data_IF_360654041172
#
_entry.id   IF_360654041172
#
_cell.length_a   1.000
_cell.length_b   1.000
_cell.length_c   1.000
_cell.angle_alpha   90.00
_cell.angle_beta   90.00
_cell.angle_gamma   90.00
#
_symmetry.space_group_name_H-M   'P 1'
#
loop_
_entity.id
_entity.type
_entity.pdbx_description
1 polymer ?
#
# COMPACT_ATOMS: atom_id res chain seq x y z
N UNK A 1 -33.16 -9.98 -3.55
CA UNK A 1 -32.21 -9.06 -3.20
C UNK A 1 -32.14 -9.26 -1.75
N UNK A 2 -30.90 -9.82 -1.53
CA UNK A 2 -30.49 -9.95 -0.03
C UNK A 2 -30.60 -8.84 0.97
N UNK A 3 -30.79 -8.97 2.23
CA UNK A 3 -31.24 -7.76 3.16
C UNK A 3 -30.19 -6.74 3.36
N UNK A 4 -29.19 -6.98 2.46
CA UNK A 4 -27.54 -6.40 2.46
C UNK A 4 -27.48 -5.25 1.34
N UNK A 5 -28.46 -5.78 0.41
CA UNK A 5 -28.43 -4.55 -0.73
C UNK A 5 -29.72 -3.25 -0.61
N UNK A 6 -30.69 -3.84 0.60
CA UNK A 6 -31.84 -2.70 0.91
C UNK A 6 -30.97 -1.41 1.75
N UNK A 7 -29.52 -1.54 2.00
CA UNK A 7 -28.93 -0.44 3.08
C UNK A 7 -28.34 0.64 2.07
N UNK A 8 -28.60 1.83 2.35
CA UNK A 8 -27.79 2.48 1.48
C UNK A 8 -25.98 2.51 1.41
N UNK A 9 -25.17 3.23 1.04
CA UNK A 9 -23.61 2.99 1.22
C UNK A 9 -23.60 3.92 2.58
N UNK A 10 -22.35 3.37 3.18
CA UNK A 10 -21.97 4.24 4.30
C UNK A 10 -20.38 3.92 4.48
N UNK A 11 -19.48 5.10 5.37
CA UNK A 11 -18.38 4.68 5.36
C UNK A 11 -17.59 3.80 6.16
N UNK A 12 -18.44 2.77 7.19
CA UNK A 12 -18.97 1.76 8.38
C UNK A 12 -18.40 1.04 6.58
N UNK A 13 -18.89 0.61 6.24
CA UNK A 13 -19.29 -0.43 4.70
C UNK A 13 -17.86 -0.38 4.10
N UNK A 14 -17.74 0.64 3.60
CA UNK A 14 -16.11 1.09 3.32
C UNK A 14 -15.09 0.49 4.00
N UNK A 15 -14.97 0.93 4.95
CA UNK A 15 -14.10 0.36 6.13
C UNK A 15 -13.92 -1.12 6.06
N UNK A 16 -14.96 -1.61 6.23
CA UNK A 16 -15.29 -3.14 6.32
C UNK A 16 -14.40 -3.88 4.93
N UNK A 17 -14.94 -3.21 3.79
CA UNK A 17 -14.23 -3.49 2.42
C UNK A 17 -12.73 -3.08 2.53
N UNK A 18 -12.66 -2.21 2.19
CA UNK A 18 -11.30 -1.61 2.70
C UNK A 18 -9.99 -2.85 3.57
N UNK A 19 -10.46 -3.02 4.70
CA UNK A 19 -10.11 -4.13 5.75
C UNK A 19 -9.80 -4.91 4.86
N UNK A 20 -10.97 -5.78 4.65
CA UNK A 20 -11.01 -6.91 3.65
C UNK A 20 -9.97 -7.03 2.81
N UNK A 21 -10.10 -6.15 1.91
CA UNK A 21 -9.21 -6.17 0.64
C UNK A 21 -7.58 -6.06 1.20
N UNK A 22 -7.44 -5.08 1.84
CA UNK A 22 -6.11 -5.07 2.92
C UNK A 22 -5.21 -6.43 3.12
N UNK A 23 -6.31 -7.08 3.65
CA UNK A 23 -5.88 -8.11 4.40
C UNK A 23 -5.67 -9.27 3.35
N UNK A 24 -6.60 -9.27 2.14
CA UNK A 24 -6.43 -10.05 0.98
C UNK A 24 -4.94 -9.98 0.41
N UNK A 25 -4.78 -8.56 0.19
CA UNK A 25 -3.27 -8.17 -0.52
C UNK A 25 -1.99 -8.77 0.08
N UNK A 26 -1.87 -8.42 1.44
CA UNK A 26 -1.00 -9.10 2.48
C UNK A 26 -1.14 -10.32 2.35
N UNK A 27 -1.93 -11.36 2.28
CA UNK A 27 -1.96 -12.91 2.37
C UNK A 27 -1.10 -12.90 0.67
N UNK A 28 -1.96 -12.31 -0.07
CA UNK A 28 -1.29 -12.69 -1.53
C UNK A 28 0.20 -11.93 -1.76
N UNK A 29 0.75 -11.11 -1.00
CA UNK A 29 1.92 -10.53 -0.95
C UNK A 29 2.96 -11.65 -0.34
N UNK A 30 2.55 -11.80 1.06
CA UNK A 30 3.59 -12.82 1.80
C UNK A 30 3.33 -14.35 0.68
N UNK A 31 2.29 -14.76 -0.03
CA UNK A 31 2.42 -15.65 -1.14
C UNK A 31 3.54 -15.35 -2.22
N UNK A 32 3.33 -13.99 -2.14
CA UNK A 32 4.28 -13.63 -3.55
C UNK A 32 5.57 -13.91 -3.07
N UNK A 33 5.93 -13.21 -1.61
CA UNK A 33 7.52 -13.37 -0.79
C UNK A 33 8.02 -14.94 -1.27
N UNK A 34 7.03 -15.90 -0.29
CA UNK A 34 7.45 -16.87 -0.40
C UNK A 34 7.77 -17.54 -1.66
N UNK A 35 7.04 -17.23 -3.02
CA UNK A 35 7.08 -18.20 -4.37
C UNK A 35 8.14 -18.15 -4.64
N UNK A 36 8.33 -16.77 -4.25
CA UNK A 36 9.54 -15.89 -4.71
C UNK A 36 10.78 -16.44 -4.09
N UNK A 37 10.89 -16.20 -3.45
CA UNK A 37 11.97 -17.12 -2.59
C UNK A 37 12.05 -18.60 -2.27
N UNK A 38 11.45 -18.92 -3.16
CA UNK A 38 11.09 -20.61 -2.71
C UNK A 38 12.58 -21.36 -3.68
N UNK A 39 12.88 -20.75 -4.35
CA UNK A 39 14.24 -21.97 -5.25
C UNK A 39 15.37 -21.01 -4.34
N UNK A 40 15.90 -19.91 -3.72
CA UNK A 40 16.63 -19.75 -3.02
C UNK A 40 17.00 -20.79 -1.43
N UNK A 41 15.97 -20.98 -1.46
CA UNK A 41 15.96 -21.81 -0.28
C UNK A 41 16.23 -23.29 -0.74
N UNK A 42 15.54 -23.97 -1.94
CA UNK A 42 15.71 -25.10 -2.19
C UNK A 42 17.18 -25.02 -2.87
N UNK A 43 17.53 -24.53 -3.48
CA UNK A 43 18.82 -24.73 -3.79
C UNK A 43 20.16 -24.14 -2.74
N UNK A 44 19.72 -23.70 -1.78
CA UNK A 44 20.94 -23.16 -0.74
C UNK A 44 21.56 -21.43 -1.34
N UNK A 45 20.94 -21.46 -2.53
CA UNK A 45 21.86 -20.42 -2.93
C UNK A 45 20.85 -19.00 -2.91
N UNK A 46 21.30 -17.77 -2.23
CA UNK A 46 20.52 -16.31 -2.18
C UNK A 46 19.74 -15.97 -3.24
N UNK A 47 20.96 -16.23 -4.53
CA UNK A 47 20.56 -15.31 -5.30
C UNK A 47 19.98 -16.03 -6.24
N UNK A 48 19.25 -17.42 -6.05
CA UNK A 48 18.73 -18.17 -6.83
C UNK A 48 16.91 -17.72 -6.87
N UNK A 49 16.49 -16.67 -6.50
CA UNK A 49 15.21 -16.09 -7.00
C UNK A 49 14.04 -16.03 -7.90
N UNK A 50 12.96 -15.74 -7.78
CA UNK A 50 12.60 -16.37 -9.46
C UNK A 50 11.48 -15.68 -9.51
N UNK A 51 11.35 -15.41 -10.98
CA UNK A 51 10.32 -13.82 -11.05
C UNK A 51 9.02 -14.44 -11.57
N UNK A 52 8.71 -15.44 -11.32
CA UNK A 52 7.52 -16.21 -11.84
C UNK A 52 5.86 -15.61 -11.18
N UNK A 53 6.09 -15.31 -9.90
CA UNK A 53 4.96 -14.76 -9.22
C UNK A 53 4.57 -13.50 -9.58
N UNK A 54 5.96 -12.27 -9.17
CA UNK A 54 5.63 -11.26 -9.58
C UNK A 54 4.93 -10.97 -11.46
N UNK A 55 5.64 -11.77 -12.08
CA UNK A 55 4.71 -11.78 -13.66
C UNK A 55 3.32 -12.62 -13.71
N UNK A 56 3.39 -13.41 -13.31
CA UNK A 56 1.47 -14.29 -12.72
C UNK A 56 0.68 -12.99 -12.29
N UNK A 57 1.16 -12.30 -10.67
CA UNK A 57 0.51 -11.31 -10.52
C UNK A 57 0.07 -10.10 -11.48
N UNK A 58 1.43 -10.02 -11.99
CA UNK A 58 1.39 -8.34 -13.15
C UNK A 58 -0.15 -8.87 -14.40
N UNK A 59 0.61 -9.83 -14.95
CA UNK A 59 -0.39 -10.33 -15.94
C UNK A 59 -1.78 -10.23 -15.56
N UNK A 60 -2.29 -11.41 -14.39
CA UNK A 60 -3.69 -11.77 -13.73
C UNK A 60 -4.11 -9.74 -13.11
N UNK A 61 -3.72 -9.01 -12.74
CA UNK A 61 -3.75 -7.97 -12.71
C UNK A 61 -4.47 -7.17 -13.37
N UNK A 62 -3.70 -6.67 -14.27
CA UNK A 62 -3.83 -5.99 -15.65
C UNK A 62 -5.05 -6.66 -16.63
N UNK A 63 -5.08 -8.27 -16.54
CA UNK A 63 -6.50 -8.88 -17.07
C UNK A 63 -7.54 -8.11 -15.64
N UNK A 64 -7.44 -8.51 -14.60
CA UNK A 64 -8.88 -7.89 -13.64
C UNK A 64 -8.87 -5.98 -13.93
N UNK A 65 -7.93 -5.56 -13.95
CA UNK A 65 -8.04 -4.21 -14.17
C UNK A 65 -8.92 -3.43 -15.10
N UNK A 66 -8.88 -4.23 -16.21
CA UNK A 66 -9.14 -4.21 -17.90
C UNK A 66 -10.40 -4.25 -17.74
N UNK A 67 -10.71 -5.66 -17.01
CA UNK A 67 -12.50 -6.38 -16.83
C UNK A 67 -13.28 -5.37 -15.84
N UNK A 68 -12.71 -4.51 -14.68
CA UNK A 68 -13.10 -3.29 -13.65
C UNK A 68 -13.63 -2.29 -14.25
N UNK A 69 -13.08 -2.25 -15.59
CA UNK A 69 -13.21 -0.99 -16.11
C UNK A 69 -15.03 -0.60 -16.69
N UNK A 70 -15.76 -2.12 -17.20
CA UNK A 70 -16.81 -2.30 -17.25
C UNK A 70 -17.37 -2.33 -16.16
N UNK A 71 -18.57 -0.90 -15.75
CA UNK A 71 -19.26 -0.83 -14.68
C UNK A 71 -19.57 -2.35 -14.36
N UNK A 72 -20.55 -2.82 -15.36
CA UNK A 72 -21.87 -4.44 -15.41
C UNK A 72 -20.67 -5.49 -15.12
N UNK A 73 -19.22 -5.46 -15.15
CA UNK A 73 -19.01 -6.18 -14.12
C UNK A 73 -18.42 -6.07 -12.85
N UNK A 74 -18.14 -4.92 -12.00
CA UNK A 74 -17.51 -4.64 -11.21
C UNK A 74 -18.72 -5.25 -9.81
N UNK A 75 -18.04 -6.37 -9.78
CA UNK A 75 -18.48 -7.67 -8.84
C UNK A 75 -17.05 -7.90 -7.59
N UNK A 76 -17.40 -8.09 -6.64
CA UNK A 76 -16.84 -8.52 -5.44
C UNK A 76 -15.87 -9.08 -5.63
N UNK A 77 -16.17 -10.12 -6.33
CA UNK A 77 -14.89 -11.49 -6.39
C UNK A 77 -14.36 -11.28 -8.00
N UNK A 78 -14.41 -10.49 -8.60
CA UNK A 78 -13.59 -9.47 -9.76
C UNK A 78 -12.42 -8.65 -8.67
N UNK A 79 -12.72 -7.42 -8.24
CA UNK A 79 -12.56 -6.95 -6.90
C UNK A 79 -11.21 -8.12 -5.97
N UNK A 80 -11.82 -8.75 -5.98
CA UNK A 80 -10.92 -9.59 -4.67
C UNK A 80 -9.57 -10.00 -5.52
N UNK A 81 -10.35 -10.95 -6.47
CA UNK A 81 -8.88 -12.10 -7.73
C UNK A 81 -7.91 -10.28 -7.92
N UNK A 82 -8.03 -9.20 -8.67
CA UNK A 82 -7.82 -8.14 -8.91
C UNK A 82 -6.45 -7.86 -7.83
N UNK A 83 -7.31 -7.73 -6.19
CA UNK A 83 -6.20 -7.02 -5.31
C UNK A 83 -5.17 -8.18 -4.98
N UNK A 84 -5.95 -9.87 -4.45
CA UNK A 84 -5.20 -10.98 -4.45
C UNK A 84 -4.06 -11.17 -5.70
N UNK A 85 -4.42 -10.44 -6.82
CA UNK A 85 -3.20 -10.38 -8.13
C UNK A 85 -2.33 -9.02 -8.06
N UNK A 86 -2.27 -8.09 -7.42
CA UNK A 86 -1.95 -7.20 -7.17
C UNK A 86 -0.44 -7.34 -5.95
N UNK A 87 -1.47 -7.81 -4.98
CA UNK A 87 -0.75 -8.42 -3.81
C UNK A 87 0.73 -9.40 -3.97
N UNK A 88 0.19 -10.71 -5.04
CA UNK A 88 1.43 -10.94 -5.51
C UNK A 88 2.21 -10.92 -6.33
N UNK A 89 1.83 -9.77 -7.04
CA UNK A 89 2.53 -8.49 -7.41
C UNK A 89 3.75 -7.67 -7.22
N UNK A 90 3.33 -7.23 -5.62
CA UNK A 90 4.17 -6.40 -4.87
C UNK A 90 4.92 -6.99 -4.37
N UNK A 91 4.70 -8.80 -3.94
CA UNK A 91 4.95 -9.19 -2.92
C UNK A 91 6.48 -10.36 -3.57
N UNK A 92 6.03 -10.43 -4.64
CA UNK A 92 7.41 -11.01 -5.89
C UNK A 92 8.16 -9.96 -6.13
N UNK A 93 7.65 -8.50 -6.53
CA UNK A 93 8.59 -7.49 -6.98
C UNK A 93 9.55 -7.01 -5.81
N UNK A 94 9.04 -7.16 -4.93
CA UNK A 94 9.39 -5.98 -3.48
C UNK A 94 11.19 -7.18 -3.42
N UNK A 95 10.84 -8.52 -3.20
CA UNK A 95 11.26 -10.04 -2.78
C UNK A 95 12.68 -10.19 -3.89
N UNK A 96 12.31 -9.50 -5.55
CA UNK A 96 12.89 -9.60 -6.27
C UNK A 96 14.04 -8.39 -6.22
N UNK A 97 13.89 -7.43 -6.52
CA UNK A 97 14.38 -6.42 -6.36
C UNK A 97 15.35 -5.93 -4.73
N UNK A 98 14.50 -6.74 -3.62
CA UNK A 98 15.71 -6.76 -2.57
C UNK A 98 17.34 -7.14 -2.66
N UNK A 99 17.50 -8.06 -3.79
CA UNK A 99 18.73 -8.21 -4.11
C UNK A 99 19.53 -6.97 -4.87
N UNK A 100 19.06 -6.41 -5.65
CA UNK A 100 19.36 -4.98 -6.54
C UNK A 100 19.54 -3.44 -5.54
N UNK A 101 18.35 -3.40 -5.07
CA UNK A 101 17.96 -2.41 -4.49
C UNK A 101 17.52 -2.43 -3.24
N UNK A 102 19.01 -2.98 -2.04
CA UNK A 102 18.13 -3.40 -0.87
C UNK A 102 17.32 -2.22 -0.12
N UNK A 103 16.10 -2.74 0.79
CA UNK A 103 14.84 -1.83 1.82
C UNK A 103 14.36 -0.75 0.77
N UNK A 104 14.72 -0.37 -0.23
CA UNK A 104 13.98 0.79 -1.09
C UNK A 104 12.18 -0.03 -1.01
N UNK A 105 12.30 -0.81 -1.93
CA UNK A 105 10.89 -1.26 -2.37
C UNK A 105 10.04 -1.88 -1.12
N UNK A 106 10.59 -2.43 -0.12
CA UNK A 106 9.99 -2.46 1.31
C UNK A 106 9.92 -1.57 2.19
N UNK A 107 10.72 -0.38 2.65
CA UNK A 107 10.58 0.28 2.81
C UNK A 107 9.36 1.67 2.52
N UNK A 108 8.88 1.79 1.15
CA UNK A 108 7.99 1.92 0.20
C UNK A 108 6.88 1.70 1.01
N UNK A 109 6.67 0.46 0.57
CA UNK A 109 5.88 -0.58 1.20
C UNK A 109 5.16 0.04 2.46
N UNK A 110 6.02 -0.36 3.57
CA UNK A 110 6.53 -0.53 4.82
C UNK A 110 5.44 1.26 5.35
N UNK A 111 5.87 2.64 4.72
CA UNK A 111 5.71 3.62 4.76
C UNK A 111 3.85 3.36 4.47
N UNK A 112 3.84 3.35 3.41
CA UNK A 112 2.29 3.33 3.16
C UNK A 112 1.61 2.35 3.89
N UNK A 113 1.76 1.15 4.07
CA UNK A 113 0.72 0.67 4.85
C UNK A 113 0.93 1.20 6.30
N UNK A 114 1.56 1.99 6.81
CA UNK A 114 1.25 2.31 8.23
C UNK A 114 0.72 3.64 8.06
N UNK A 115 0.10 4.17 6.99
CA UNK A 115 -0.57 5.17 7.21
C UNK A 115 -1.88 4.25 7.09
N UNK A 116 -2.02 3.19 6.02
CA UNK A 116 -3.33 2.78 5.89
C UNK A 116 -4.03 1.74 7.46
N UNK A 117 -3.05 1.15 8.38
CA UNK A 117 -3.12 1.08 9.01
C UNK A 117 -3.71 1.37 10.59
N UNK A 118 -3.16 3.21 10.42
CA UNK A 118 -3.71 4.25 11.41
C UNK A 118 -4.67 4.78 10.63
N UNK A 119 -4.71 4.85 9.49
CA UNK A 119 -5.98 5.16 8.90
C UNK A 119 -7.36 4.60 8.60
N UNK A 120 -7.60 3.25 9.34
CA UNK A 120 -8.48 2.33 9.15
C UNK A 120 -9.26 3.10 10.91
N UNK A 121 -8.68 2.93 11.89
CA UNK A 121 -9.21 3.01 13.26
C UNK A 121 -9.27 4.21 13.09
N UNK A 122 -8.57 5.50 12.64
CA UNK A 122 -8.71 6.92 12.85
C UNK A 122 -10.27 7.20 12.00
N UNK A 123 -10.11 6.54 10.74
CA UNK A 123 -11.16 6.77 10.01
C UNK A 123 -12.95 6.09 10.36
N UNK A 124 -13.08 4.95 11.47
CA UNK A 124 -13.60 4.52 11.77
C UNK A 124 -14.07 5.00 13.46
N UNK A 125 -13.58 6.08 13.82
CA UNK A 125 -13.70 7.29 14.89
C UNK A 125 -14.97 8.23 14.33
N UNK A 126 -15.85 8.53 14.45
CA UNK A 126 -17.36 9.33 14.75
C UNK A 126 -16.36 10.51 14.79
N UNK A 127 -15.85 11.09 15.51
CA UNK A 127 -15.43 12.31 15.84
C UNK A 127 -14.21 12.76 15.16
N UNK A 128 -13.38 11.84 14.78
CA UNK A 128 -12.60 12.42 13.44
C UNK A 128 -13.01 12.39 12.17
N UNK A 129 -14.24 11.55 12.06
CA UNK A 129 -14.71 11.88 10.88
C UNK A 129 -14.95 13.36 10.44
N UNK A 130 -16.23 13.75 11.64
CA UNK A 130 -16.50 15.21 11.91
C UNK A 130 -15.39 16.36 11.87
N UNK A 131 -14.28 16.01 11.73
CA UNK A 131 -13.43 17.13 11.41
C UNK A 131 -13.18 17.66 10.21
N UNK A 132 -12.46 18.96 10.34
CA UNK A 132 -12.05 19.68 8.65
C UNK A 132 -11.27 18.74 8.77
N UNK A 133 -11.03 18.87 6.75
CA UNK A 133 -10.18 17.86 5.85
C UNK A 133 -8.83 17.98 6.68
N UNK A 134 -8.04 19.56 6.79
CA UNK A 134 -7.08 19.74 7.14
C UNK A 134 -6.25 18.98 8.18
N UNK A 135 -7.53 19.21 9.94
CA UNK A 135 -7.17 18.86 11.12
C UNK A 135 -7.45 16.86 11.12
N UNK A 136 -8.01 16.49 10.24
CA UNK A 136 -8.22 15.00 9.94
C UNK A 136 -7.29 14.42 9.19
N UNK A 137 -6.63 15.15 7.99
CA UNK A 137 -5.11 15.03 7.34
C UNK A 137 -4.10 14.65 8.29
N UNK A 138 -3.88 15.94 9.14
CA UNK A 138 -3.04 15.64 10.32
C UNK A 138 -2.87 14.42 11.21
N UNK A 139 -4.00 14.40 11.60
CA UNK A 139 -4.14 13.12 12.32
C UNK A 139 -3.70 11.84 12.02
N UNK A 140 -3.99 11.03 10.47
CA UNK A 140 -3.49 10.22 9.83
C UNK A 140 -2.20 10.49 9.39
N UNK A 141 -1.51 11.55 9.33
CA UNK A 141 -0.17 12.06 8.56
C UNK A 141 0.71 11.45 10.09
N UNK A 142 0.06 11.97 11.32
CA UNK A 142 0.59 11.38 12.96
C UNK A 142 0.40 10.12 13.04
N UNK A 143 -0.58 9.69 12.95
CA UNK A 143 -0.88 8.12 12.99
C UNK A 143 0.17 7.24 11.99
N UNK A 144 -0.07 7.49 11.21
CA UNK A 144 0.98 6.58 9.84
C UNK A 144 2.22 6.92 10.73
N UNK A 145 2.81 7.98 10.69
CA UNK A 145 4.53 8.28 11.08
C UNK A 145 4.39 7.42 12.58
N UNK A 146 3.24 7.73 13.49
CA UNK A 146 3.90 6.43 14.52
C UNK A 146 3.94 5.23 14.81
N UNK A 147 2.85 4.85 13.79
CA UNK A 147 2.98 3.23 12.95
C UNK A 147 4.21 2.72 12.71
N UNK A 148 4.82 3.90 11.61
CA UNK A 148 6.00 3.68 10.80
C UNK A 148 7.04 3.43 11.69
N UNK A 149 7.55 4.75 12.90
CA UNK A 149 8.28 4.69 13.71
C UNK A 149 8.70 3.49 14.70
N UNK A 150 6.93 2.71 15.08
CA UNK A 150 6.91 2.08 16.00
C UNK A 150 7.35 1.10 15.16
N UNK A 151 7.49 0.75 13.82
CA UNK A 151 7.91 -0.50 13.02
C UNK A 151 9.52 -0.22 12.92
N UNK A 152 9.58 0.83 12.80
CA UNK A 152 11.34 0.39 12.44
C UNK A 152 11.98 0.79 14.20
N UNK A 153 11.44 1.17 15.41
CA UNK A 153 11.66 0.62 16.57
C UNK A 153 11.91 -0.96 16.91
N UNK A 154 10.56 -1.64 16.35
CA UNK A 154 10.54 -2.92 16.50
C UNK A 154 11.51 -3.77 15.92
N UNK A 155 11.78 -3.52 14.64
CA UNK A 155 12.95 -4.17 13.75
C UNK A 155 14.60 -4.04 14.38
N UNK A 156 14.56 -2.31 14.76
CA UNK A 156 15.75 -2.48 15.60
C UNK A 156 16.17 -3.58 16.85
N UNK A 157 15.23 -3.72 17.57
CA UNK A 157 15.62 -4.72 18.88
C UNK A 157 15.11 -6.21 18.62
N UNK A 158 15.18 -6.38 17.59
CA UNK A 158 14.57 -7.76 17.04
C UNK A 158 16.25 -8.32 16.47
N UNK A 159 16.88 -8.87 17.56
CA UNK A 159 18.36 -9.81 17.42
C UNK A 159 18.39 -10.49 16.16
N UNK A 160 17.51 -10.81 15.58
CA UNK A 160 17.08 -11.90 14.54
C UNK A 160 17.06 -11.51 13.05
N UNK A 161 17.66 -9.98 12.74
CA UNK A 161 16.89 -9.65 11.65
C UNK A 161 19.16 -9.17 11.16
N UNK A 162 19.67 -9.88 10.28
CA UNK A 162 20.99 -9.52 9.75
C UNK A 162 21.43 -7.90 9.89
N UNK A 163 22.75 -7.67 10.58
CA UNK A 163 23.19 -6.38 10.90
C UNK A 163 23.08 -5.52 8.88
N UNK A 164 23.53 -6.85 7.85
CA UNK A 164 23.37 -6.07 6.68
C UNK A 164 21.66 -6.01 6.17
N UNK A 165 20.82 -6.07 7.12
CA UNK A 165 19.71 -5.23 6.36
C UNK A 165 19.76 -4.28 6.25
N UNK A 166 18.77 -3.93 5.06
CA UNK A 166 18.59 -2.30 4.84
C UNK A 166 17.28 -1.53 6.36
N UNK A 167 17.29 -2.08 7.31
CA UNK A 167 15.82 -1.40 8.75
C UNK A 167 17.08 -1.36 9.47
N UNK A 168 17.08 -0.24 10.54
CA UNK A 168 17.92 0.09 11.72
C UNK A 168 19.38 0.30 11.01
N UNK A 169 20.16 0.12 12.16
CA UNK A 169 21.70 0.81 11.86
C UNK A 169 22.38 0.25 10.42
N UNK A 170 21.65 -0.38 9.35
CA UNK A 170 22.21 -1.26 8.32
C UNK A 170 21.49 -0.19 7.38
N UNK A 171 20.47 0.59 7.63
CA UNK A 171 19.77 1.64 6.65
C UNK A 171 20.32 2.20 5.83
N UNK A 172 20.38 2.00 4.81
CA UNK A 172 20.82 2.82 3.60
C UNK A 172 20.92 4.44 3.74
N UNK A 173 21.84 5.25 3.44
CA UNK A 173 21.66 6.95 4.10
C UNK A 173 21.55 7.55 3.14
N UNK A 174 20.55 8.23 2.58
CA UNK A 174 20.76 9.44 1.55
C UNK A 174 20.52 10.76 2.15
N UNK A 175 21.42 11.56 1.85
CA UNK A 175 21.11 13.02 1.87
C UNK A 175 21.59 13.39 3.84
N UNK A 176 22.49 12.25 4.60
CA UNK A 176 22.30 11.62 5.91
C UNK A 176 21.46 11.70 6.70
N UNK A 177 20.08 11.23 6.09
CA UNK A 177 19.03 10.72 7.16
C UNK A 177 18.66 9.36 6.36
N UNK A 178 18.23 8.13 7.07
CA UNK A 178 17.56 7.03 7.06
C UNK A 178 17.21 6.95 5.29
N UNK A 179 16.76 6.23 4.33
CA UNK A 179 15.75 6.23 2.91
C UNK A 179 14.86 6.28 3.01
N UNK A 180 14.52 5.29 4.62
CA UNK A 180 12.88 4.68 4.52
C UNK A 180 12.45 6.24 5.27
N UNK A 181 12.78 6.81 6.02
CA UNK A 181 12.59 8.43 6.93
C UNK A 181 12.29 9.18 5.77
N UNK A 182 13.05 9.30 4.24
CA UNK A 182 12.43 10.53 3.30
C UNK A 182 11.82 9.92 2.64
N UNK A 183 11.29 8.55 2.41
CA UNK A 183 10.52 7.95 1.92
C UNK A 183 8.79 7.80 2.65
N UNK A 184 9.35 8.25 3.78
CA UNK A 184 8.33 7.85 4.56
C UNK A 184 7.97 9.74 4.66
N UNK A 185 8.77 10.54 4.75
CA UNK A 185 8.57 12.03 4.58
C UNK A 185 7.80 12.45 3.28
N UNK A 186 7.60 11.45 2.15
CA UNK A 186 7.08 12.11 0.99
C UNK A 186 5.39 11.15 0.64
N UNK A 187 5.57 9.82 0.95
CA UNK A 187 4.21 9.33 1.01
C UNK A 187 3.50 9.07 1.92
N UNK A 188 3.20 9.56 3.37
CA UNK A 188 2.84 9.37 4.54
C UNK A 188 1.90 10.75 4.46
N UNK A 189 2.40 11.95 3.84
CA UNK A 189 1.02 13.22 3.71
C UNK A 189 0.98 13.37 2.77
N UNK A 190 1.08 13.11 1.25
CA UNK A 190 0.56 12.12 -0.12
C UNK A 190 -0.83 11.39 0.73
N UNK A 191 -0.22 9.83 1.07
CA UNK A 191 -1.77 8.93 1.09
C UNK A 191 -2.03 9.37 2.37
N UNK A 192 -1.98 10.04 3.12
CA UNK A 192 -2.94 10.55 4.35
C UNK A 192 -4.26 11.44 3.88
N UNK A 193 -3.20 12.49 2.66
CA UNK A 193 -4.15 13.76 2.39
C UNK A 193 -5.28 13.30 1.32
N UNK A 194 -5.20 12.02 0.39
CA UNK A 194 -5.77 11.29 -0.26
C UNK A 194 -6.69 10.40 -0.09
N UNK A 195 -6.35 9.49 1.43
CA UNK A 195 -7.49 9.00 2.02
C UNK A 195 -8.67 9.87 3.20
N UNK A 196 -8.05 10.86 3.69
CA UNK A 196 -8.95 11.89 3.79
C UNK A 196 -9.90 12.37 3.14
N UNK A 197 -9.44 12.65 1.56
CA UNK A 197 -10.66 13.02 0.43
C UNK A 197 -11.54 11.56 0.50
N UNK A 198 -11.54 11.09 0.30
CA UNK A 198 -12.02 9.33 0.01
C UNK A 198 -13.04 9.73 1.18
N UNK A 199 -12.33 9.68 2.38
CA UNK A 199 -13.50 9.62 3.44
C UNK A 199 -14.93 10.62 2.95
N UNK A 200 -14.80 11.62 2.63
CA UNK A 200 -15.45 12.32 2.20
C UNK A 200 -16.06 12.42 1.58
N UNK A 201 -15.95 11.73 0.31
CA UNK A 201 -16.36 11.28 -1.09
C UNK A 201 -17.50 10.33 -0.64
N UNK A 202 -16.79 9.25 0.05
CA UNK A 202 -17.62 8.15 0.74
C UNK A 202 -18.78 8.92 1.71
N UNK A 203 -18.49 9.87 2.43
CA UNK A 203 -19.34 10.29 3.56
C UNK A 203 -20.77 11.35 2.63
N UNK A 204 -20.59 12.00 1.12
CA UNK A 204 -21.22 12.75 -0.04
C UNK A 204 -22.09 11.72 -0.46
N UNK A 205 -21.25 10.55 -1.04
CA UNK A 205 -22.02 9.57 -1.55
C UNK A 205 -22.88 8.88 -0.67
N UNK A 206 -22.67 8.49 0.34
CA UNK A 206 -23.83 8.27 1.70
C UNK A 206 -24.89 8.94 1.49
N UNK A 207 -24.83 10.15 2.13
CA UNK A 207 -25.72 11.29 2.00
C UNK A 207 -26.79 11.34 0.83
N UNK A 208 -26.35 11.31 -0.18
CA UNK A 208 -26.94 10.56 -1.72
C UNK A 208 -27.41 9.50 -1.57
N UNK A 209 -27.36 8.67 -0.79
CA UNK A 209 -27.78 7.21 -0.72
C UNK A 209 -27.87 6.07 -2.03
N UNK A 210 -26.09 6.71 -2.19
CA UNK A 210 -25.66 5.43 -3.03
C UNK A 210 -25.88 4.19 -2.68
N UNK A 211 -25.96 3.47 -3.73
CA UNK A 211 -26.12 1.87 -3.70
C UNK A 211 -25.26 1.29 -2.90
N UNK A 212 -25.48 0.12 -2.17
CA UNK A 212 -24.41 -0.56 -1.08
C UNK A 212 -23.12 -1.22 -1.68
N UNK A 213 -23.59 -1.54 -3.02
CA UNK A 213 -22.41 -1.88 -3.64
C UNK A 213 -21.05 -0.98 -3.95
N UNK A 214 -21.57 0.03 -4.01
CA UNK A 214 -20.49 1.25 -4.23
C UNK A 214 -19.30 1.49 -3.26
N UNK A 215 -19.77 0.50 -1.95
CA UNK A 215 -18.82 0.64 -1.06
C UNK A 215 -17.64 -0.31 -1.28
N UNK A 216 -17.74 -1.46 -2.61
CA UNK A 216 -16.69 -2.10 -2.70
C UNK A 216 -16.07 -1.58 -4.01
N UNK A 217 -16.62 -0.50 -4.49
CA UNK A 217 -15.39 0.35 -5.82
C UNK A 217 -14.84 1.34 -4.96
N UNK A 218 -15.43 1.87 -3.90
CA UNK A 218 -14.68 2.76 -2.63
C UNK A 218 -13.65 1.82 -2.20
N UNK A 219 -13.56 1.36 -2.22
CA UNK A 219 -12.50 -0.13 -1.11
C UNK A 219 -11.42 -0.25 -1.96
N UNK A 220 -11.99 -0.66 -3.53
CA UNK A 220 -11.18 -1.01 -4.43
C UNK A 220 -10.25 0.33 -4.82
N UNK A 221 -10.86 1.92 -4.87
CA UNK A 221 -10.32 3.14 -4.90
C UNK A 221 -9.28 3.23 -3.68
N UNK A 222 -9.39 2.94 -2.34
CA UNK A 222 -8.32 3.27 -1.30
C UNK A 222 -7.30 2.18 -2.01
N UNK A 223 -7.60 0.73 -2.66
CA UNK A 223 -6.84 -0.16 -2.49
C UNK A 223 -5.42 0.24 -3.63
N UNK A 224 -6.27 0.44 -4.85
CA UNK A 224 -5.31 1.69 -6.26
C UNK A 224 -4.61 2.41 -5.65
N UNK A 225 -5.23 3.60 -4.94
CA UNK A 225 -4.31 4.68 -4.11
C UNK A 225 -3.16 4.24 -3.70
N UNK A 226 -3.20 2.91 -2.76
CA UNK A 226 -1.85 2.57 -1.98
C UNK A 226 -0.74 1.99 -2.85
N UNK A 227 -1.46 1.37 -4.00
CA UNK A 227 -0.70 0.71 -4.95
C UNK A 227 0.02 1.97 -5.64
N UNK A 228 -0.50 2.70 -6.64
CA UNK A 228 -0.07 4.14 -6.46
C UNK A 228 1.32 4.51 -6.09
N UNK A 229 0.90 4.73 -4.90
CA UNK A 229 2.11 5.46 -3.99
C UNK A 229 3.60 4.50 -3.81
N UNK A 230 2.79 3.08 -4.26
CA UNK A 230 4.24 2.21 -3.84
C UNK A 230 4.94 2.31 -4.83
N UNK A 231 4.30 1.99 -6.38
CA UNK A 231 4.71 2.25 -7.39
C UNK A 231 5.47 3.56 -8.11
N UNK A 232 5.20 5.08 -7.92
CA UNK A 232 5.32 6.13 -8.20
C UNK A 232 5.92 6.84 -7.29
N UNK A 233 5.91 6.46 -5.96
CA UNK A 233 7.20 7.08 -5.71
C UNK A 233 8.77 7.20 -6.15
N UNK A 234 9.10 5.92 -5.64
CA UNK A 234 11.08 5.54 -6.91
C UNK A 234 10.68 6.43 -7.44
N UNK A 235 9.62 6.33 -8.91
CA UNK A 235 9.90 6.74 -9.70
C UNK A 235 9.95 8.34 -10.01
N UNK A 236 9.20 9.11 -9.32
CA UNK A 236 9.44 10.44 -8.92
C UNK A 236 10.80 11.15 -8.45
N UNK A 237 11.43 10.21 -7.66
CA UNK A 237 12.58 10.37 -7.31
C UNK A 237 13.62 10.33 -8.43
N UNK A 238 13.54 9.16 -8.62
CA UNK A 238 14.69 9.01 -10.21
C UNK A 238 14.58 10.53 -10.87
N UNK A 239 13.09 10.49 -10.95
CA UNK A 239 13.24 11.71 -12.06
C UNK A 239 13.96 12.76 -11.55
N UNK A 240 13.51 13.14 -10.30
CA UNK A 240 13.81 14.53 -9.62
C UNK A 240 15.59 14.08 -9.06
N UNK A 241 15.74 12.99 -9.23
CA UNK A 241 17.87 12.51 -9.13
C UNK A 241 18.37 13.16 -10.72
N UNK A 242 17.59 13.04 -11.61
CA UNK A 242 18.04 13.03 -12.71
C UNK A 242 18.12 14.50 -13.05
N UNK A 243 17.12 15.40 -12.75
CA UNK A 243 17.05 16.46 -12.88
C UNK A 243 18.03 17.44 -12.58
N UNK A 244 18.11 16.81 -11.16
CA UNK A 244 19.25 17.72 -10.21
C UNK A 244 20.63 17.31 -10.40
N UNK A 245 20.84 16.22 -11.34
CA UNK A 245 22.15 15.85 -12.22
C UNK A 245 22.29 17.17 -13.10
N UNK A 246 21.58 17.11 -14.10
CA UNK A 246 21.23 17.89 -15.18
C UNK A 246 21.72 19.59 -15.53
N UNK A 247 20.88 20.13 -14.02
CA UNK A 247 20.63 21.34 -13.63
C UNK A 247 22.24 21.82 -12.83
N UNK A 248 22.74 20.57 -12.07
CA UNK A 248 24.62 20.59 -11.96
C UNK A 248 25.51 20.66 -12.39
N UNK A 249 25.17 20.41 -14.13
CA UNK A 249 26.07 20.17 -15.34
C UNK A 249 27.27 19.08 -15.04
N UNK A 250 26.68 18.46 -14.72
CA UNK A 250 27.07 16.97 -14.62
C UNK A 250 26.46 15.95 -15.83
#
# INVERSE_FOLDING_TARGET
>A
MTAEQASPMSVRRMLWRTLLLFVILHIAAIAGILLTLAPAVTAGDPQAVTVLPWLIGLFAGVVAFTLLRDQKRLTPSLIIVAVAAEGLFLGGIATYFEGRMPGVVLQVAFAALSVVVAFLPLAATVQIRRLRRGARTLLFVAGGYAVFMLHNLTLMEMDFIPEQTAWGQGATSVLGAPLGLILAALIVPSLAYTLARTVEHTEAAANERAPAHHAWQAGLNVMALILWHIVETPRSLVLAHNAAEEASGK
#
